data_IF_774062615149
#
_entry.id   IF_774062615149
#
_cell.length_a   1.000
_cell.length_b   1.000
_cell.length_c   1.000
_cell.angle_alpha   90.00
_cell.angle_beta   90.00
_cell.angle_gamma   90.00
#
_symmetry.space_group_name_H-M   'P 1'
#
loop_
_entity.id
_entity.type
_entity.pdbx_description
1 polymer ?
#
# COMPACT_ATOMS: atom_id res chain seq x y z
N UNK A 1 -14.18 -17.79 26.02
CA UNK A 1 -15.27 -16.34 25.82
C UNK A 1 -14.63 -15.58 24.61
N UNK A 2 -12.99 -15.01 25.00
CA UNK A 2 -12.03 -14.74 24.12
C UNK A 2 -11.55 -15.24 22.56
N UNK A 3 -11.48 -16.19 22.82
CA UNK A 3 -11.21 -16.80 21.42
C UNK A 3 -12.10 -16.54 20.65
N UNK A 4 -13.32 -16.38 20.51
CA UNK A 4 -14.31 -16.15 19.53
C UNK A 4 -14.64 -14.73 19.04
N UNK A 5 -14.60 -13.92 20.03
CA UNK A 5 -14.25 -12.24 19.88
C UNK A 5 -13.11 -12.01 18.68
N UNK A 6 -12.32 -12.89 18.92
CA UNK A 6 -10.88 -12.58 18.30
C UNK A 6 -11.01 -12.91 16.86
N UNK A 7 -11.82 -14.32 16.67
CA UNK A 7 -11.77 -14.65 15.59
C UNK A 7 -13.17 -14.02 14.55
N UNK A 8 -13.76 -13.59 15.07
CA UNK A 8 -14.94 -12.61 14.45
C UNK A 8 -14.28 -11.44 13.81
N UNK A 9 -13.31 -10.66 15.27
CA UNK A 9 -13.00 -9.52 14.41
C UNK A 9 -11.56 -9.55 13.29
N UNK A 10 -10.53 -10.95 13.50
CA UNK A 10 -10.02 -10.95 12.57
C UNK A 10 -10.94 -11.38 11.34
N UNK A 11 -12.07 -11.78 11.08
CA UNK A 11 -12.81 -12.59 9.80
C UNK A 11 -13.56 -10.61 9.83
N UNK A 12 -13.81 -9.78 10.54
CA UNK A 12 -14.62 -8.49 9.92
C UNK A 12 -12.75 -7.73 9.54
N UNK A 13 -12.01 -8.04 9.94
CA UNK A 13 -11.10 -7.18 9.63
C UNK A 13 -10.60 -7.81 7.85
N UNK A 14 -10.69 -9.34 7.87
CA UNK A 14 -10.04 -9.91 6.25
C UNK A 14 -10.89 -9.74 5.30
N UNK A 15 -12.56 -9.06 5.47
CA UNK A 15 -13.49 -8.84 4.77
C UNK A 15 -13.65 -7.23 4.18
N UNK A 16 -12.66 -6.68 4.90
CA UNK A 16 -13.03 -5.07 4.33
C UNK A 16 -11.55 -4.90 3.75
N UNK A 17 -10.32 -5.49 4.05
CA UNK A 17 -8.65 -4.96 3.93
C UNK A 17 -8.41 -5.44 2.17
N UNK A 18 -9.41 -5.51 1.24
CA UNK A 18 -9.39 -5.84 -0.35
C UNK A 18 -9.74 -4.76 -0.78
N UNK A 19 -10.88 -4.19 0.03
CA UNK A 19 -11.36 -2.87 -0.53
C UNK A 19 -10.10 -2.13 -0.23
N UNK A 20 -9.90 -1.88 1.29
CA UNK A 20 -8.95 -0.85 1.65
C UNK A 20 -8.11 -1.05 1.02
N UNK A 21 -6.73 -2.31 0.30
CA UNK A 21 -5.59 -2.06 0.06
C UNK A 21 -6.66 -1.70 -1.81
N UNK A 22 -7.21 -1.95 -2.42
CA UNK A 22 -7.20 -1.60 -3.58
C UNK A 22 -7.83 0.20 -3.34
N UNK A 23 -8.22 0.72 -3.15
CA UNK A 23 -8.63 2.15 -2.34
C UNK A 23 -7.29 2.74 -2.50
N UNK A 24 -6.42 2.22 -1.62
CA UNK A 24 -5.37 3.12 -1.45
C UNK A 24 -4.18 2.67 -2.55
N UNK A 25 -4.19 1.94 -2.99
CA UNK A 25 -3.39 1.59 -4.40
C UNK A 25 -3.70 2.75 -5.69
N UNK A 26 -4.99 3.05 -5.47
CA UNK A 26 -5.72 3.68 -6.67
C UNK A 26 -5.74 4.77 -6.40
N UNK A 27 -5.30 5.49 -4.96
CA UNK A 27 -5.29 6.98 -4.76
C UNK A 27 -3.19 7.09 -5.01
N UNK A 28 -2.61 6.17 -4.70
CA UNK A 28 -1.19 6.41 -5.15
C UNK A 28 -0.91 6.14 -6.70
N UNK A 29 -1.59 5.27 -7.23
CA UNK A 29 -1.83 5.58 -8.70
C UNK A 29 -2.18 7.12 -9.38
N UNK A 30 -3.38 7.74 -9.02
CA UNK A 30 -4.56 8.67 -8.75
C UNK A 30 -2.88 9.88 -8.70
N UNK A 31 -2.36 9.99 -7.72
CA UNK A 31 -1.54 11.11 -7.09
C UNK A 31 -0.09 10.90 -8.22
N UNK A 32 0.14 9.71 -8.82
CA UNK A 32 1.46 9.75 -9.73
C UNK A 32 0.92 9.52 -11.03
N UNK A 33 0.06 9.45 -11.29
CA UNK A 33 -0.28 9.78 -12.97
C UNK A 33 -1.07 11.19 -13.38
N UNK A 34 -1.35 11.72 -12.50
CA UNK A 34 -1.92 13.47 -12.46
C UNK A 34 -0.76 14.16 -13.01
N UNK A 35 -0.66 14.32 -14.21
CA UNK A 35 0.33 15.44 -14.57
C UNK A 35 -0.01 17.11 -14.04
N UNK A 36 0.38 16.67 -12.67
CA UNK A 36 0.66 18.33 -12.09
C UNK A 36 1.39 19.14 -12.51
N UNK A 37 1.25 20.26 -13.23
CA UNK A 37 1.31 21.62 -14.13
C UNK A 37 2.70 21.87 -13.32
N UNK A 38 3.69 21.95 -13.60
CA UNK A 38 4.99 22.10 -13.25
C UNK A 38 5.16 23.40 -12.70
N UNK A 39 4.19 24.45 -12.97
CA UNK A 39 4.10 25.35 -12.53
C UNK A 39 4.35 26.48 -10.73
N UNK A 40 3.65 25.24 -9.92
CA UNK A 40 4.01 25.23 -8.70
C UNK A 40 4.82 24.68 -8.19
N UNK A 41 6.15 24.62 -7.64
CA UNK A 41 6.48 23.65 -6.66
C UNK A 41 6.21 22.87 -5.31
N UNK A 42 5.20 23.77 -5.01
CA UNK A 42 4.02 23.73 -3.57
C UNK A 42 3.48 22.63 -3.65
N UNK A 43 2.52 22.63 -4.79
CA UNK A 43 1.61 21.77 -5.55
C UNK A 43 2.42 20.43 -5.93
N UNK A 44 3.66 20.24 -6.72
CA UNK A 44 4.56 19.46 -6.84
C UNK A 44 4.92 18.29 -5.35
N UNK A 45 5.35 19.40 -4.68
CA UNK A 45 5.46 18.68 -3.48
C UNK A 45 4.59 17.77 -2.43
N UNK A 46 2.82 18.79 -2.46
CA UNK A 46 2.13 18.47 -1.63
C UNK A 46 1.60 17.14 -2.53
N UNK A 47 1.68 16.90 -3.76
CA UNK A 47 1.35 15.78 -4.84
C UNK A 47 2.43 14.92 -4.26
N UNK A 48 3.28 15.13 -4.24
CA UNK A 48 4.38 13.92 -3.85
C UNK A 48 4.50 13.44 -2.44
N UNK A 49 4.22 14.24 -1.81
CA UNK A 49 3.69 13.77 -0.31
C UNK A 49 2.48 12.89 -0.10
N UNK A 50 1.55 13.85 -0.68
CA UNK A 50 0.47 12.51 -0.54
C UNK A 50 0.63 11.20 -1.25
N UNK A 51 1.01 11.01 -2.80
CA UNK A 51 1.88 9.83 -3.18
C UNK A 51 2.36 8.91 -2.34
N UNK A 52 2.96 9.56 -1.53
CA UNK A 52 4.18 8.84 -0.39
C UNK A 52 3.27 8.53 0.84
N UNK A 53 2.34 9.20 1.31
CA UNK A 53 1.53 8.77 2.13
C UNK A 53 0.61 7.35 1.51
N UNK A 54 -0.01 7.24 0.95
CA UNK A 54 -0.85 6.74 -0.01
C UNK A 54 -0.37 5.18 0.22
N UNK A 55 1.48 5.17 -0.54
CA UNK A 55 2.09 4.15 0.06
C UNK A 55 2.52 3.59 1.06
N UNK A 56 2.71 4.75 1.79
CA UNK A 56 2.74 4.04 3.21
C UNK A 56 1.60 2.97 3.65
N UNK A 57 0.53 4.01 3.58
CA UNK A 57 -0.51 3.35 3.59
C UNK A 57 -1.41 1.46 3.33
N UNK A 58 -0.85 1.57 2.13
CA UNK A 58 -0.56 0.26 1.19
C UNK A 58 0.53 -0.41 1.91
N UNK A 59 1.60 -0.33 2.60
CA UNK A 59 2.27 -1.03 3.37
C UNK A 59 2.19 -1.47 4.45
N UNK A 60 1.79 -0.52 5.16
CA UNK A 60 0.74 -1.12 6.81
C UNK A 60 -0.47 -1.96 6.20
N UNK A 61 -1.77 -2.08 5.19
CA UNK A 61 -2.19 -2.76 4.85
C UNK A 61 -1.68 -4.18 4.81
N UNK A 62 -0.75 -4.38 3.97
CA UNK A 62 0.34 -5.42 3.84
C UNK A 62 0.60 -6.30 4.93
N UNK A 63 1.18 -5.27 6.05
CA UNK A 63 1.85 -5.53 6.98
C UNK A 63 0.59 -6.59 8.18
N UNK A 64 -0.75 -5.58 7.69
CA UNK A 64 -1.89 -5.85 8.79
C UNK A 64 -2.30 -7.42 8.24
N UNK A 65 -2.39 -7.86 6.97
CA UNK A 65 -2.58 -8.87 6.49
C UNK A 65 -2.08 -10.21 6.80
N UNK A 66 -0.32 -9.83 6.61
CA UNK A 66 0.28 -10.95 6.79
C UNK A 66 0.86 -11.11 8.58
N UNK A 67 0.88 -10.07 9.13
CA UNK A 67 0.62 -10.34 10.89
C UNK A 67 -0.41 -11.04 11.27
N UNK A 68 -1.55 -11.51 11.05
CA UNK A 68 -3.05 -11.71 11.29
C UNK A 68 -3.90 -12.82 10.60
N UNK A 69 -2.88 -13.58 10.26
CA UNK A 69 -3.29 -15.06 9.73
C UNK A 69 -5.10 -14.92 8.73
N UNK A 70 -4.98 -13.55 8.33
CA UNK A 70 -6.24 -13.54 8.23
C UNK A 70 -7.21 -14.09 7.01
N UNK A 71 -6.24 -15.25 6.22
CA UNK A 71 -6.70 -15.76 5.09
C UNK A 71 -7.03 -17.31 5.67
N UNK A 72 -6.72 -17.44 6.60
CA UNK A 72 -7.38 -18.98 7.80
C UNK A 72 -8.99 -18.54 8.16
N UNK A 73 -9.45 -17.26 8.55
CA UNK A 73 -10.71 -16.60 8.72
C UNK A 73 -11.58 -16.36 7.62
N UNK A 74 -10.91 -16.75 6.44
CA UNK A 74 -12.05 -15.98 5.24
C UNK A 74 -12.64 -17.65 4.97
N UNK A 75 -13.96 -18.30 5.25
CA UNK A 75 -14.61 -19.41 4.80
C UNK A 75 -14.93 -19.41 2.80
N UNK A 76 -15.43 -18.33 2.03
CA UNK A 76 -15.56 -18.32 1.19
C UNK A 76 -13.70 -18.24 0.33
N UNK A 77 -13.95 -19.33 -0.37
CA UNK A 77 -12.50 -19.34 -1.26
C UNK A 77 -12.21 -18.15 -2.30
N UNK A 78 -13.18 -17.45 -2.87
CA UNK A 78 -13.40 -15.91 -4.20
C UNK A 78 -12.79 -15.34 -2.93
N UNK A 79 -13.31 -14.93 -1.90
CA UNK A 79 -12.93 -13.61 -1.05
C UNK A 79 -11.61 -14.15 -0.95
N UNK A 80 -10.99 -15.04 -0.31
CA UNK A 80 -9.66 -15.82 -0.07
C UNK A 80 -8.74 -15.31 -0.74
N UNK A 81 -9.24 -15.90 -2.32
CA UNK A 81 -8.48 -15.60 -3.37
C UNK A 81 -8.19 -14.75 -3.56
N UNK A 82 -9.26 -13.75 -3.80
CA UNK A 82 -9.50 -12.08 -3.97
C UNK A 82 -8.34 -11.36 -2.88
N UNK A 83 -8.27 -11.49 -1.62
CA UNK A 83 -7.52 -11.56 -0.64
C UNK A 83 -5.88 -11.16 -1.26
N UNK A 84 -5.48 -12.95 -1.47
CA UNK A 84 -4.43 -13.12 -2.17
C UNK A 84 -4.34 -12.27 -2.93
N UNK A 85 -4.82 -11.96 -3.91
CA UNK A 85 -4.36 -11.91 -5.55
C UNK A 85 -4.36 -9.83 -5.28
N UNK A 86 -5.18 -9.50 -4.34
CA UNK A 86 -4.94 -7.87 -4.35
C UNK A 86 -3.74 -7.48 -3.77
N UNK A 87 -3.11 -8.26 -2.22
CA UNK A 87 -2.28 -8.64 -1.45
C UNK A 87 -0.80 -8.29 -2.01
N UNK A 88 -1.05 -9.10 -2.81
CA UNK A 88 0.58 -9.66 -3.94
C UNK A 88 0.65 -8.44 -4.88
N UNK A 89 -0.42 -8.39 -5.53
CA UNK A 89 -0.42 -6.66 -6.14
C UNK A 89 0.20 -5.54 -5.78
N UNK A 90 -0.31 -5.43 -4.56
CA UNK A 90 -0.02 -4.59 -3.86
C UNK A 90 1.86 -4.49 -3.18
N UNK A 91 2.08 -5.89 -2.82
CA UNK A 91 3.28 -6.11 -2.51
C UNK A 91 4.38 -5.78 -4.12
N UNK A 92 4.04 -6.03 -5.36
CA UNK A 92 4.51 -5.46 -6.25
C UNK A 92 4.67 -3.94 -6.49
N UNK A 93 3.97 -3.49 -6.39
CA UNK A 93 3.52 -1.82 -6.48
C UNK A 93 4.50 -1.49 -5.73
N UNK A 94 4.46 -1.57 -4.04
CA UNK A 94 5.58 -1.26 -2.87
C UNK A 94 7.24 -2.07 -3.48
N UNK A 95 7.01 -2.85 -4.05
CA UNK A 95 8.54 -3.38 -4.37
C UNK A 95 9.27 -1.86 -5.67
N UNK A 96 8.33 -1.93 -6.84
CA UNK A 96 8.52 -1.08 -7.51
C UNK A 96 9.04 0.63 -6.70
N UNK A 97 7.94 0.57 -6.10
CA UNK A 97 8.15 1.84 -5.16
C UNK A 97 9.14 2.37 -4.57
N UNK A 98 9.83 1.12 -3.56
CA UNK A 98 11.39 1.02 -2.54
C UNK A 98 12.61 1.10 -4.13
N UNK A 99 12.29 0.14 -5.05
CA UNK A 99 13.25 0.16 -6.03
C UNK A 99 13.48 1.50 -6.98
N UNK A 100 12.47 2.43 -6.46
CA UNK A 100 12.39 4.07 -7.66
C UNK A 100 13.09 4.69 -6.71
N UNK A 101 12.72 4.49 -5.18
CA UNK A 101 13.27 5.57 -4.18
C UNK A 101 14.96 5.06 -3.62
N UNK A 102 15.47 3.81 -4.12
CA UNK A 102 17.11 3.42 -3.78
C UNK A 102 17.40 4.33 -4.77
N UNK A 103 16.96 4.09 -6.10
CA UNK A 103 17.63 4.81 -6.93
C UNK A 103 18.06 6.45 -7.37
N UNK A 104 16.70 7.15 -6.45
CA UNK A 104 17.22 8.45 -5.92
C UNK A 104 17.75 8.78 -4.60
N UNK A 105 18.08 8.08 -3.60
CA UNK A 105 18.94 8.28 -2.85
C UNK A 105 20.61 7.96 -3.46
N UNK A 106 21.17 7.16 -3.96
CA UNK A 106 22.34 6.71 -4.85
C UNK A 106 22.60 8.03 -5.58
N UNK A 107 21.70 8.54 -6.31
CA UNK A 107 21.89 9.59 -7.19
C UNK A 107 22.16 11.36 -6.54
N UNK A 108 21.41 11.11 -5.31
CA UNK A 108 21.76 11.90 -4.67
C UNK A 108 22.92 12.33 -3.99
N UNK A 109 23.25 11.20 -3.38
CA UNK A 109 24.82 11.18 -2.86
C UNK A 109 26.17 11.26 -3.61
N UNK A 110 26.03 11.10 -5.07
CA UNK A 110 27.50 11.79 -5.91
C UNK A 110 27.19 13.06 -6.74
N UNK A 111 26.29 14.10 -6.10
CA UNK A 111 26.74 15.66 -6.13
C UNK A 111 27.07 16.26 -5.04
N UNK A 112 27.73 15.86 -3.64
CA UNK A 112 27.98 16.32 -2.96
C UNK A 112 29.42 16.36 -2.71
N UNK A 113 30.10 15.38 -4.11
CA UNK A 113 31.65 15.55 -3.85
C UNK A 113 32.19 16.22 -5.06
N UNK A 114 31.96 17.39 -5.28
CA UNK A 114 32.57 18.11 -6.43
C UNK A 114 33.23 19.72 -6.08
#
# INVERSE_FOLDING_TARGET
MTLSLEKEAKARIASFLPQAICKALKSYHDFMGQDVSIEDAKSFGAHHTAAKVAIAHVELLIKLCKASDLSGEINNKDEKKRLVEVTAQAEAELAQYKSRQEVWEEEGEHEGDL
#
